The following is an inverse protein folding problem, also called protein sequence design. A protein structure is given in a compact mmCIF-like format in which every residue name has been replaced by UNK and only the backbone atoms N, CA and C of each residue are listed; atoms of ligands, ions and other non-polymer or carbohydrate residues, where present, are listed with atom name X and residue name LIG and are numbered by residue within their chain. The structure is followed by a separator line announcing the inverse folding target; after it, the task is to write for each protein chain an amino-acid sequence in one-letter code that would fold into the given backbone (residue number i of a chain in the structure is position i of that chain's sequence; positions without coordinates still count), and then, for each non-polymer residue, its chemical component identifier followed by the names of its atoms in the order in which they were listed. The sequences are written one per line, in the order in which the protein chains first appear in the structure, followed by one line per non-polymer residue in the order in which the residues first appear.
data_IF_776148539929
#
_entry.id   IF_776148539929
#
_cell.length_a   1.000
_cell.length_b   1.000
_cell.length_c   1.000
_cell.angle_alpha   90.00
_cell.angle_beta   90.00
_cell.angle_gamma   90.00
#
_symmetry.space_group_name_H-M   'P 1'
#
loop_
_entity.id
_entity.type
_entity.pdbx_description
1 polymer ?
#
# COMPACT_ATOMS: atom_id res chain seq x y z
N UNK A 1 -0.84 -8.71 9.81
CA UNK A 1 0.87 -8.65 10.58
C UNK A 1 1.22 -8.29 9.49
N UNK A 2 2.59 -7.11 9.97
CA UNK A 2 3.70 -6.65 9.45
C UNK A 2 4.72 -7.91 9.12
N UNK A 3 4.93 -7.99 7.80
CA UNK A 3 5.67 -9.21 7.38
C UNK A 3 7.49 -8.53 7.11
N UNK A 4 7.27 -7.54 6.48
CA UNK A 4 8.56 -6.71 5.99
C UNK A 4 8.36 -5.29 5.79
N UNK A 5 9.43 -4.96 6.43
CA UNK A 5 9.70 -3.25 6.12
C UNK A 5 11.27 -3.20 6.33
N UNK A 6 11.70 -2.10 5.40
CA UNK A 6 13.13 -1.83 4.85
C UNK A 6 12.97 -0.75 4.88
N UNK A 7 14.60 -0.41 5.49
CA UNK A 7 15.35 0.75 5.21
C UNK A 7 16.32 1.08 4.25
N UNK A 8 16.54 2.17 3.13
CA UNK A 8 17.36 2.58 2.38
C UNK A 8 18.81 3.07 3.17
N UNK A 9 19.83 2.19 2.71
CA UNK A 9 21.25 3.62 3.60
C UNK A 9 20.90 4.83 2.27
N UNK A 10 21.66 5.53 2.77
CA UNK A 10 21.57 6.84 2.14
C UNK A 10 20.68 8.10 1.50
N UNK A 11 19.02 7.49 2.08
CA UNK A 11 18.03 8.01 1.89
C UNK A 11 17.20 8.54 3.28
N UNK A 12 17.77 8.10 4.31
CA UNK A 12 17.42 8.58 5.72
C UNK A 12 17.20 9.92 6.30
N UNK A 13 16.66 10.90 5.20
CA UNK A 13 16.47 12.50 5.49
C UNK A 13 15.23 12.39 6.49
N UNK A 14 15.75 12.54 7.28
CA UNK A 14 14.54 12.31 8.82
C UNK A 14 14.77 11.64 9.58
N UNK A 15 15.59 10.21 9.13
CA UNK A 15 15.45 8.77 10.25
C UNK A 15 16.94 8.41 10.81
N UNK A 16 17.31 9.85 11.91
CA UNK A 16 18.68 9.68 12.66
C UNK A 16 17.83 8.09 13.58
N UNK A 17 19.35 7.43 13.29
CA UNK A 17 18.94 6.25 14.11
C UNK A 17 17.88 4.61 13.51
N UNK A 18 17.85 4.76 12.29
CA UNK A 18 17.00 3.13 11.73
C UNK A 18 18.41 2.21 11.95
N UNK A 19 18.42 1.23 12.83
CA UNK A 19 18.67 0.03 12.65
C UNK A 19 18.43 -0.75 11.86
N UNK A 20 19.37 -1.42 11.07
CA UNK A 20 19.16 -2.74 10.37
C UNK A 20 19.30 -1.77 8.61
N UNK A 21 19.75 -0.33 8.47
CA UNK A 21 19.93 -0.19 6.63
C UNK A 21 20.49 -0.93 6.21
N UNK A 22 19.92 -1.24 4.60
CA UNK A 22 20.46 -1.75 3.44
C UNK A 22 20.39 -1.26 2.74
N UNK A 23 21.25 -1.63 1.58
CA UNK A 23 21.30 -0.84 0.24
C UNK A 23 20.17 -1.13 -0.35
N UNK A 24 19.71 -0.65 -1.57
CA UNK A 24 18.32 -0.62 -2.01
C UNK A 24 18.67 -1.57 -3.11
N UNK A 25 19.44 -2.23 -3.09
CA UNK A 25 20.20 -3.41 -4.28
C UNK A 25 19.00 -4.34 -3.59
N UNK A 26 19.78 -4.57 -2.06
CA UNK A 26 19.54 -5.40 -0.82
C UNK A 26 17.94 -5.53 -1.02
N UNK A 27 17.16 -4.65 -0.55
CA UNK A 27 15.93 -4.07 -0.50
C UNK A 27 15.20 -4.87 -1.55
N UNK A 28 15.43 -4.45 -2.83
CA UNK A 28 14.33 -4.46 -4.04
C UNK A 28 14.73 -6.21 -4.20
N UNK A 29 15.78 -6.90 -3.86
CA UNK A 29 15.93 -8.21 -3.96
C UNK A 29 15.30 -8.89 -3.58
N UNK A 30 15.27 -8.82 -2.05
CA UNK A 30 14.46 -9.05 -0.91
C UNK A 30 12.82 -9.61 -1.31
N UNK A 31 12.52 -7.95 -1.90
CA UNK A 31 11.26 -7.70 -2.17
C UNK A 31 10.84 -8.51 -3.19
N UNK A 32 11.64 -9.05 -4.31
CA UNK A 32 10.95 -9.74 -5.41
C UNK A 32 10.84 -11.04 -4.71
N UNK A 33 11.78 -11.60 -3.98
CA UNK A 33 11.63 -12.74 -3.11
C UNK A 33 10.20 -13.04 -2.62
N UNK A 34 9.71 -12.15 -2.02
CA UNK A 34 8.50 -11.91 -1.00
C UNK A 34 7.15 -11.82 -1.82
N UNK A 35 7.69 -11.05 -3.23
CA UNK A 35 6.47 -10.63 -4.16
C UNK A 35 6.07 -12.01 -5.49
N UNK A 36 7.20 -12.98 -5.49
CA UNK A 36 7.23 -13.71 -5.99
C UNK A 36 5.87 -14.92 -6.60
N UNK A 37 5.25 -14.62 -7.37
CA UNK A 37 3.64 -15.11 -7.77
C UNK A 37 2.77 -14.96 -7.17
N UNK A 38 2.83 -13.84 -6.12
CA UNK A 38 1.69 -12.98 -5.68
C UNK A 38 1.17 -11.28 -6.14
N UNK A 39 0.08 -11.01 -6.30
CA UNK A 39 -0.53 -10.64 -6.28
C UNK A 39 -0.42 -9.00 -5.28
N UNK A 40 0.47 -7.76 -5.63
CA UNK A 40 0.53 -6.45 -4.84
C UNK A 40 -1.03 -6.15 -4.73
N UNK A 41 -1.05 -5.01 -3.82
CA UNK A 41 -2.04 -4.39 -3.14
C UNK A 41 -1.60 -3.49 -3.32
N UNK A 42 -2.40 -2.13 -3.44
CA UNK A 42 -1.46 -1.08 -3.33
C UNK A 42 -2.73 0.13 -3.18
N UNK A 43 -2.78 1.50 -2.74
CA UNK A 43 -3.83 2.29 -2.40
C UNK A 43 -3.11 3.33 -3.39
N UNK A 44 -3.56 3.61 -4.64
CA UNK A 44 -3.35 4.49 -5.23
C UNK A 44 -1.92 3.81 -6.07
N UNK A 45 -2.32 2.58 -6.91
CA UNK A 45 -0.66 1.95 -7.63
C UNK A 45 0.18 2.81 -8.75
N UNK A 46 -0.79 3.58 -9.35
CA UNK A 46 0.38 4.00 -9.87
C UNK A 46 1.46 4.97 -9.67
N UNK A 47 1.40 5.92 -8.34
CA UNK A 47 2.61 6.10 -7.91
C UNK A 47 3.40 4.89 -6.99
N UNK A 48 3.04 3.73 -6.78
CA UNK A 48 4.01 3.05 -5.97
C UNK A 48 4.38 2.42 -6.96
N UNK A 49 4.27 1.82 -8.02
CA UNK A 49 4.58 1.47 -9.97
C UNK A 49 5.50 1.95 -10.22
N UNK A 50 5.63 3.72 -10.18
CA UNK A 50 6.40 4.35 -10.77
C UNK A 50 7.54 4.43 -9.76
N UNK A 51 7.50 4.11 -8.67
CA UNK A 51 8.56 4.38 -7.32
C UNK A 51 9.22 3.22 -7.53
N UNK A 52 8.51 2.14 -7.88
CA UNK A 52 9.13 0.56 -8.25
C UNK A 52 10.19 1.16 -9.19
N UNK A 53 9.62 1.45 -10.32
CA UNK A 53 10.47 1.26 -11.57
C UNK A 53 11.32 2.36 -11.66
N UNK A 54 11.57 3.31 -10.81
CA UNK A 54 12.38 3.68 -10.63
C UNK A 54 13.64 2.96 -9.79
N UNK A 55 13.07 2.86 -8.46
CA UNK A 55 14.44 2.50 -7.96
C UNK A 55 14.90 1.10 -8.35
N UNK A 56 13.82 0.19 -9.21
CA UNK A 56 14.67 -1.11 -10.32
C UNK A 56 15.82 -0.61 -10.71
N UNK A 57 15.39 0.55 -11.50
CA UNK A 57 16.08 0.97 -12.69
C UNK A 57 17.21 1.64 -12.01
N UNK A 58 17.49 2.53 -11.02
CA UNK A 58 18.47 2.92 -10.51
C UNK A 58 19.24 2.19 -10.32
N UNK A 59 19.07 0.98 -9.69
CA UNK A 59 19.65 -0.35 -9.26
C UNK A 59 20.79 -1.48 -10.15
N UNK A 60 19.92 -0.88 -11.40
CA UNK A 60 20.26 -2.13 -12.90
C UNK A 60 19.11 -3.22 -12.38
N UNK A 61 18.39 -3.94 -11.50
CA UNK A 61 17.98 -4.88 -11.29
C UNK A 61 16.49 -5.10 -12.67
N UNK A 62 15.83 -5.99 -12.85
CA UNK A 62 15.29 -5.86 -13.81
C UNK A 62 13.63 -6.42 -13.08
N UNK A 63 13.07 -5.24 -13.45
CA UNK A 63 11.56 -5.38 -13.13
C UNK A 63 10.48 -6.36 -13.97
N UNK A 64 10.57 -7.44 -13.36
CA UNK A 64 10.09 -9.06 -13.64
C UNK A 64 8.25 -8.47 -14.02
N UNK A 65 7.08 -9.22 -14.73
CA UNK A 65 5.61 -8.44 -14.85
C UNK A 65 5.84 -8.85 -13.41
N UNK A 66 5.20 -7.96 -12.69
CA UNK A 66 4.54 -7.88 -11.20
C UNK A 66 3.09 -7.92 -11.30
N UNK A 67 2.36 -8.45 -10.85
CA UNK A 67 0.56 -7.88 -10.80
C UNK A 67 0.19 -6.93 -9.54
N UNK A 68 -0.70 -6.24 -10.06
CA UNK A 68 -1.37 -5.15 -9.55
C UNK A 68 -2.56 -5.01 -8.38
N UNK A 69 -3.29 -4.83 -7.74
CA UNK A 69 -4.96 -4.18 -8.24
C UNK A 69 -4.82 -3.06 -7.07
N UNK A 70 -5.51 -2.01 -7.60
CA UNK A 70 -5.12 -0.86 -6.81
C UNK A 70 -6.92 -1.05 -6.42
N UNK A 71 -6.45 -0.81 -5.06
CA UNK A 71 -7.52 -0.47 -4.25
C UNK A 71 -8.45 0.78 -4.59
N UNK A 72 -7.97 1.95 -4.80
CA UNK A 72 -8.56 3.24 -5.39
C UNK A 72 -9.24 3.11 -6.27
N UNK A 73 -9.31 2.51 -7.39
CA UNK A 73 -10.13 1.73 -8.35
C UNK A 73 -10.98 0.79 -8.02
N UNK A 74 -10.81 -0.06 -7.21
CA UNK A 74 -12.14 -0.77 -7.05
C UNK A 74 -12.89 -0.39 -5.52
N UNK A 75 -12.49 1.18 -4.89
CA UNK A 75 -13.23 1.84 -3.89
C UNK A 75 -14.00 2.55 -5.16
N UNK A 76 -13.70 2.85 -6.38
CA UNK A 76 -14.83 3.94 -6.95
C UNK A 76 -15.63 2.94 -7.81
N UNK A 77 -15.17 1.47 -8.29
CA UNK A 77 -16.63 0.89 -8.85
C UNK A 77 -17.50 0.23 -7.75
N UNK A 78 -17.15 0.38 -6.38
CA UNK A 78 -17.77 -0.33 -5.34
C UNK A 78 -18.40 1.07 -4.50
N UNK A 79 -18.03 2.03 -4.59
CA UNK A 79 -18.82 3.35 -4.37
C UNK A 79 -18.88 4.43 -4.77
N UNK A 80 -19.61 4.80 -5.99
CA UNK A 80 -19.80 5.72 -6.79
C UNK A 80 -19.98 6.92 -6.17
N UNK A 81 -19.45 8.18 -6.84
CA UNK A 81 -19.75 9.89 -6.36
C UNK A 81 -19.57 9.84 -5.17
N UNK A 82 -18.27 9.23 -4.09
CA UNK A 82 -17.83 9.78 -3.16
C UNK A 82 -16.65 11.04 -3.07
N UNK A 83 -17.04 12.16 -2.35
CA UNK A 83 -16.16 13.40 -2.19
C UNK A 83 -14.55 13.42 -2.87
N UNK A 84 -13.90 11.84 -1.93
CA UNK A 84 -12.52 11.46 -1.93
C UNK A 84 -12.79 10.13 -2.10
N UNK A 85 -11.64 9.79 -2.33
CA UNK A 85 -11.35 8.67 -1.98
C UNK A 85 -9.67 7.91 -1.62
N UNK A 86 -9.51 9.05 -0.71
CA UNK A 86 -8.24 8.77 0.39
C UNK A 86 -8.59 8.34 0.56
N UNK A 87 -6.97 7.46 1.29
CA UNK A 87 -7.40 6.18 2.72
C UNK A 87 -8.12 6.55 3.82
N UNK A 88 -7.70 7.96 4.12
CA UNK A 88 -7.86 8.75 4.82
C UNK A 88 -9.74 8.75 5.25
N UNK A 89 -10.20 9.40 3.99
CA UNK A 89 -11.38 9.63 3.65
C UNK A 89 -12.04 8.10 3.76
N UNK A 90 -11.60 6.92 2.76
CA UNK A 90 -12.56 6.00 2.69
C UNK A 90 -12.53 5.24 4.36
N UNK A 91 -10.98 5.08 4.98
CA UNK A 91 -11.21 4.83 6.70
C UNK A 91 -12.05 5.48 7.18
N UNK A 92 -12.71 6.43 7.35
CA UNK A 92 -13.45 7.25 7.97
C UNK A 92 -14.96 6.80 7.36
N UNK A 93 -15.61 7.09 6.28
CA UNK A 93 -16.62 6.43 5.43
C UNK A 93 -16.77 4.84 5.73
N UNK A 94 -15.76 4.25 5.86
CA UNK A 94 -16.38 2.59 6.50
C UNK A 94 -16.08 2.16 7.73
N UNK A 95 -16.12 3.57 8.50
CA UNK A 95 -15.77 3.53 9.91
C UNK A 95 -14.30 1.77 10.42
N UNK A 96 -13.39 1.96 9.30
CA UNK A 96 -12.62 1.03 9.57
C UNK A 96 -11.22 1.17 10.45
N UNK A 97 -11.09 0.26 11.22
CA UNK A 97 -10.21 0.04 11.90
C UNK A 97 -8.97 -1.26 11.52
N UNK A 98 -7.66 -0.61 11.80
CA UNK A 98 -6.28 -1.55 12.07
C UNK A 98 -5.94 -1.96 13.55
N UNK A 99 -5.66 -3.23 13.44
CA UNK A 99 -5.61 -3.42 15.53
C UNK A 99 -6.19 -2.69 16.51
N UNK A 100 -7.96 -2.65 15.87
CA UNK A 100 -8.96 -1.88 16.57
C UNK A 100 -7.92 0.09 16.97
N UNK A 101 -7.68 0.49 16.18
CA UNK A 101 -7.31 2.12 15.87
C UNK A 101 -8.03 2.26 14.32
N UNK A 102 -8.59 3.51 15.08
CA UNK A 102 -8.98 4.28 13.52
C UNK A 102 -7.93 4.86 13.11
N UNK A 103 -8.14 5.61 12.01
CA UNK A 103 -6.91 6.00 10.86
C UNK A 103 -6.83 7.43 11.20
N UNK A 104 -5.55 7.81 12.00
CA UNK A 104 -4.72 8.86 12.12
C UNK A 104 -4.21 9.56 10.98
N UNK A 105 -4.87 10.90 11.14
CA UNK A 105 -4.11 11.77 10.06
C UNK A 105 -2.74 11.93 10.44
N UNK A 106 -2.40 12.14 11.26
CA UNK A 106 -0.79 12.11 11.03
C UNK A 106 0.03 11.29 11.10
N UNK A 107 -0.34 10.20 11.14
CA UNK A 107 0.72 8.78 11.00
C UNK A 107 0.41 8.42 8.85
N UNK A 108 -0.56 9.59 8.55
CA UNK A 108 -0.88 9.09 6.98
C UNK A 108 0.87 9.37 6.59
N UNK A 109 1.31 8.94 5.11
CA UNK A 109 2.15 8.85 4.27
C UNK A 109 3.27 7.86 5.04
N UNK A 110 3.29 7.60 6.46
CA UNK A 110 4.27 6.37 7.03
C UNK A 110 3.94 5.58 6.23
N UNK A 111 4.79 4.77 5.08
CA UNK A 111 4.24 3.55 4.40
C UNK A 111 4.41 2.23 4.51
N UNK A 112 4.24 1.82 6.33
CA UNK A 112 4.42 0.63 6.73
C UNK A 112 2.68 1.18 7.08
N UNK A 113 2.21 2.24 8.01
CA UNK A 113 0.63 2.64 8.51
C UNK A 113 -0.24 2.58 7.29
N UNK A 114 0.12 3.22 5.99
CA UNK A 114 -0.52 3.33 4.73
C UNK A 114 -0.78 1.47 3.84
N UNK A 115 0.21 0.94 4.09
CA UNK A 115 -0.05 -0.61 3.88
C UNK A 115 -0.78 -1.12 4.29
N UNK A 116 -0.90 -0.83 6.06
CA UNK A 116 -1.44 -1.65 7.03
C UNK A 116 -3.26 -1.62 6.79
N UNK A 117 -3.32 0.32 6.29
CA UNK A 117 -5.19 0.24 5.93
C UNK A 117 -5.40 0.42 5.14
N UNK A 118 -4.61 0.00 3.93
CA UNK A 118 -4.63 -0.35 2.19
C UNK A 118 -5.18 -1.79 2.61
N UNK A 119 -4.71 -2.63 3.41
CA UNK A 119 -4.95 -4.27 3.95
C UNK A 119 -6.07 -4.47 4.80
N UNK A 120 -6.51 -3.53 5.58
CA UNK A 120 -7.77 -3.68 6.30
C UNK A 120 -9.06 -3.19 5.60
N UNK A 121 -8.74 -2.16 4.47
CA UNK A 121 -9.45 -1.72 3.65
C UNK A 121 -9.73 -2.47 2.47
N UNK A 122 -8.78 -3.48 1.94
CA UNK A 122 -9.11 -4.26 0.50
C UNK A 122 -9.80 -5.62 1.05
N UNK A 123 -9.33 -6.23 2.77
CA UNK A 123 -10.03 -6.90 3.17
C UNK A 123 -11.87 -6.49 3.33
N UNK A 124 -11.57 -5.35 3.85
CA UNK A 124 -13.43 -5.09 4.22
C UNK A 124 -14.29 -4.94 2.64
N UNK A 125 -13.94 -4.18 1.87
CA UNK A 125 -14.44 -4.49 0.15
C UNK A 125 -14.69 -5.71 -0.37
N UNK A 126 -13.67 -6.48 -0.38
CA UNK A 126 -13.40 -8.17 -0.76
C UNK A 126 -14.14 -9.08 -0.36
N UNK A 127 -14.16 -8.99 1.10
CA UNK A 127 -14.40 -9.83 2.57
C UNK A 127 -15.69 -9.98 2.72
N UNK A 128 -16.50 -8.51 2.43
CA UNK A 128 -18.18 -8.32 3.07
C UNK A 128 -18.98 -8.10 1.58
N UNK A 129 -19.70 -9.11 1.42
CA UNK A 129 -20.58 -9.30 0.23
C UNK A 129 -21.47 -7.98 -0.12
N UNK A 130 -21.72 -7.32 1.09
CA UNK A 130 -22.99 -6.21 1.35
C UNK A 130 -22.48 -4.91 0.50
N UNK A 131 -20.87 -4.63 0.19
CA UNK A 131 -20.62 -3.27 0.56
C UNK A 131 -20.55 -3.31 -1.28
N UNK A 132 -19.92 -4.54 -2.02
CA UNK A 132 -19.84 -4.37 -3.68
C UNK A 132 -21.39 -4.73 -4.55
N UNK A 133 -22.35 -4.62 -3.42
CA UNK A 133 -24.09 -4.70 -4.27
C UNK A 133 -24.68 -3.43 -3.75
N UNK A 134 -24.07 -2.44 -2.85
CA UNK A 134 -24.72 -1.34 -2.38
C UNK A 134 -24.12 0.09 -3.69
N UNK A 135 -23.30 -0.43 -5.11
CA UNK A 135 -22.93 -0.02 -6.04
C UNK A 135 -24.24 0.85 -7.25
N UNK A 136 -25.41 -0.04 -7.15
CA UNK A 136 -26.74 -0.32 -7.98
C UNK A 136 -28.00 0.54 -7.37
N UNK A 137 -28.02 1.09 -6.50
CA UNK A 137 -28.55 2.31 -5.81
C UNK A 137 -28.76 3.77 -5.96
#
# INVERSE_FOLDING_TARGET
MLIYEGFCDGNSHGFQNVLNLKSLKTLLTEFLTIVEEKKIICHYAEHDIDILKHSFRQVGLPLHNLEFDCTWILAKDCFPNLESYSLEYLSKYLNLRAYNQYFLPNMAHTASYDATFTYHFYRKIVLEPGLTQLAHW
#
